data_IF_396308924910
#
_entry.id   IF_396308924910
#
_cell.length_a   1.000
_cell.length_b   1.000
_cell.length_c   1.000
_cell.angle_alpha   90.00
_cell.angle_beta   90.00
_cell.angle_gamma   90.00
#
_symmetry.space_group_name_H-M   'P 1'
#
loop_
_entity.id
_entity.type
_entity.pdbx_description
1 polymer ?
#
# COMPACT_ATOMS: atom_id res chain seq x y z
N UNK A 1 -19.45 10.01 -3.46
CA UNK A 1 -17.72 9.15 -3.79
C UNK A 1 -16.76 9.44 -4.06
N UNK A 2 -15.75 9.53 -2.87
CA UNK A 2 -14.94 10.35 -2.74
C UNK A 2 -13.66 10.42 -3.72
N UNK A 3 -13.68 10.97 -4.47
CA UNK A 3 -12.75 11.06 -5.65
C UNK A 3 -11.01 11.30 -4.92
N UNK A 4 -10.82 10.29 -3.85
CA UNK A 4 -9.26 11.13 -4.01
C UNK A 4 -8.82 10.48 -4.78
N UNK A 5 -8.47 11.86 -5.63
CA UNK A 5 -7.49 11.95 -6.61
C UNK A 5 -6.09 11.52 -6.06
N UNK A 6 -5.66 10.20 -6.56
CA UNK A 6 -4.30 9.64 -6.36
C UNK A 6 -3.68 10.89 -7.69
N UNK A 7 -3.52 12.40 -6.67
CA UNK A 7 -2.43 13.44 -7.39
C UNK A 7 -1.93 12.45 -8.68
N UNK A 8 -1.64 12.87 -9.87
CA UNK A 8 -0.29 12.65 -10.35
C UNK A 8 0.21 13.55 -9.69
N UNK A 9 1.45 12.55 -10.05
CA UNK A 9 3.11 12.89 -9.47
C UNK A 9 3.60 14.32 -10.24
N UNK A 10 2.54 15.50 -10.62
CA UNK A 10 2.69 16.51 -11.05
C UNK A 10 3.15 17.21 -9.23
N UNK A 11 3.99 16.96 -9.41
CA UNK A 11 5.31 17.65 -8.21
C UNK A 11 4.41 17.38 -7.21
N UNK A 12 4.29 16.08 -6.95
CA UNK A 12 4.39 15.25 -5.16
C UNK A 12 3.52 14.89 -4.99
N UNK A 13 2.84 13.80 -4.64
CA UNK A 13 2.56 13.46 -3.33
C UNK A 13 3.09 13.61 -2.49
N UNK A 14 4.45 14.07 -2.55
CA UNK A 14 5.24 14.09 -1.29
C UNK A 14 5.72 15.85 -1.30
N UNK A 15 5.05 16.59 -1.59
CA UNK A 15 5.25 17.85 -1.42
C UNK A 15 6.11 18.29 -0.11
N UNK A 16 5.78 17.44 1.18
CA UNK A 16 6.51 17.91 2.23
C UNK A 16 8.06 17.19 2.35
N UNK A 17 7.70 16.02 1.15
CA UNK A 17 9.94 15.90 0.83
C UNK A 17 10.37 16.85 -0.39
N UNK A 18 9.36 17.31 -0.78
CA UNK A 18 10.37 18.71 -1.75
C UNK A 18 10.90 19.31 -0.86
N UNK A 19 10.75 19.72 0.17
CA UNK A 19 11.46 20.69 0.88
C UNK A 19 13.23 20.21 1.56
N UNK A 20 12.90 18.87 1.53
CA UNK A 20 14.10 17.83 1.62
C UNK A 20 15.03 17.55 0.93
N UNK A 21 14.18 16.86 -0.14
CA UNK A 21 14.60 16.25 -1.64
C UNK A 21 14.45 17.13 -2.89
N UNK A 22 13.50 17.57 -3.16
CA UNK A 22 13.41 17.78 -4.55
C UNK A 22 14.54 19.33 -4.70
N UNK A 23 15.75 18.31 -4.66
CA UNK A 23 17.01 19.45 -5.57
C UNK A 23 16.60 19.00 -7.13
N UNK A 24 17.16 20.32 -7.75
CA UNK A 24 17.56 20.06 -8.98
C UNK A 24 17.87 19.11 -9.39
N UNK A 25 19.00 18.65 -9.08
CA UNK A 25 19.82 17.57 -9.38
C UNK A 25 19.12 15.77 -9.26
N UNK A 26 17.81 15.57 -8.53
CA UNK A 26 17.53 14.84 -8.76
C UNK A 26 16.83 14.33 -9.92
N UNK A 27 17.23 13.66 -10.44
CA UNK A 27 16.56 12.92 -11.51
C UNK A 27 15.40 12.97 -12.12
N UNK A 28 14.66 12.28 -10.76
CA UNK A 28 13.61 11.90 -10.65
C UNK A 28 12.32 13.37 -10.85
N UNK A 29 13.01 14.34 -10.83
CA UNK A 29 12.08 15.98 -10.92
C UNK A 29 11.74 16.18 -12.33
N UNK A 30 13.06 15.72 -13.33
CA UNK A 30 12.79 16.02 -14.73
C UNK A 30 12.18 15.28 -15.92
N UNK A 31 12.54 13.53 -15.10
CA UNK A 31 11.63 12.68 -16.11
C UNK A 31 10.37 13.12 -16.48
N UNK A 32 10.06 12.67 -18.06
CA UNK A 32 8.54 12.58 -18.54
C UNK A 32 7.83 11.74 -17.56
N UNK A 33 6.11 12.07 -17.37
CA UNK A 33 5.46 11.09 -16.83
C UNK A 33 5.44 10.02 -16.90
N UNK A 34 5.55 9.76 -18.58
CA UNK A 34 5.73 7.81 -18.66
C UNK A 34 6.27 7.67 -18.71
N UNK A 35 7.92 7.72 -18.35
CA UNK A 35 8.67 7.23 -17.57
C UNK A 35 8.88 7.26 -16.39
N UNK A 36 8.35 8.06 -15.28
CA UNK A 36 8.40 8.25 -14.13
C UNK A 36 7.08 7.17 -13.47
N UNK A 37 5.89 7.10 -14.31
CA UNK A 37 4.62 5.97 -14.41
C UNK A 37 5.10 4.74 -13.84
N UNK A 38 6.18 4.27 -14.94
CA UNK A 38 6.73 3.03 -15.63
C UNK A 38 7.73 2.77 -14.51
N UNK A 39 8.12 3.68 -13.90
CA UNK A 39 9.44 3.36 -12.88
C UNK A 39 8.54 2.94 -11.29
N UNK A 40 7.35 4.12 -11.14
CA UNK A 40 6.83 3.38 -10.24
C UNK A 40 5.87 2.33 -10.33
N UNK A 41 5.74 1.86 -11.31
CA UNK A 41 4.84 0.92 -11.48
C UNK A 41 6.09 -0.65 -11.62
N UNK A 42 6.95 -0.78 -11.83
CA UNK A 42 7.98 -1.27 -11.50
C UNK A 42 8.49 -1.51 -10.23
N UNK A 43 8.66 -0.67 -9.25
CA UNK A 43 8.80 -0.74 -8.24
C UNK A 43 7.75 -1.36 -6.95
N UNK A 44 6.43 -0.86 -7.53
CA UNK A 44 5.40 -1.61 -7.00
C UNK A 44 5.15 -3.17 -7.02
N UNK A 45 5.55 -2.99 -8.57
CA UNK A 45 5.57 -4.62 -9.09
C UNK A 45 6.72 -5.49 -8.08
N UNK A 46 7.79 -4.93 -8.22
CA UNK A 46 8.93 -5.43 -6.87
C UNK A 46 8.77 -5.93 -5.46
N UNK A 47 7.88 -4.59 -5.10
CA UNK A 47 6.73 -4.52 -3.63
C UNK A 47 6.24 -5.75 -3.70
N UNK A 48 5.49 -6.08 -4.23
CA UNK A 48 4.44 -7.61 -4.44
C UNK A 48 5.08 -8.66 -4.61
N UNK A 49 6.74 -8.53 -5.26
CA UNK A 49 7.18 -9.65 -5.62
C UNK A 49 8.19 -9.79 -4.19
N UNK A 50 8.67 -8.93 -3.20
CA UNK A 50 9.11 -9.04 -2.30
C UNK A 50 8.38 -9.61 -0.82
N UNK A 51 6.73 -8.96 -0.91
CA UNK A 51 6.06 -9.63 -0.48
C UNK A 51 5.58 -10.95 -0.31
N UNK A 52 5.58 -11.61 -1.49
CA UNK A 52 5.30 -12.96 -2.10
C UNK A 52 6.24 -13.75 -1.49
N UNK A 53 7.65 -12.88 -1.76
CA UNK A 53 8.88 -14.10 -0.84
C UNK A 53 8.69 -13.91 0.34
N UNK A 54 7.65 -13.44 1.19
CA UNK A 54 7.92 -13.40 2.71
C UNK A 54 6.36 -13.59 2.85
N UNK A 55 5.69 -14.97 2.56
CA UNK A 55 4.52 -15.05 3.17
C UNK A 55 4.47 -15.37 4.70
N UNK A 56 5.53 -15.94 5.34
CA UNK A 56 5.59 -16.18 6.50
C UNK A 56 4.92 -14.77 7.02
N UNK A 57 5.40 -13.10 7.20
CA UNK A 57 5.12 -12.56 7.34
C UNK A 57 3.70 -11.94 7.42
N UNK A 58 3.05 -11.97 8.21
CA UNK A 58 1.57 -11.72 8.94
C UNK A 58 0.97 -10.55 8.55
N UNK A 59 -0.37 -10.26 7.57
CA UNK A 59 -0.49 -8.99 8.08
C UNK A 59 -0.68 -8.11 9.16
N UNK A 60 -1.29 -8.95 10.26
CA UNK A 60 -0.52 -8.23 11.42
C UNK A 60 0.19 -7.61 12.13
N UNK A 61 1.28 -8.41 11.19
CA UNK A 61 3.05 -7.75 11.70
C UNK A 61 3.13 -7.46 10.76
N UNK A 62 2.87 -6.79 9.90
CA UNK A 62 2.82 -5.31 9.12
C UNK A 62 2.35 -4.26 9.00
N UNK A 63 0.53 -4.66 9.92
CA UNK A 63 -0.01 -3.32 10.57
C UNK A 63 0.54 -2.91 11.84
N UNK A 64 1.37 -3.67 12.56
CA UNK A 64 1.86 -3.65 14.14
C UNK A 64 3.09 -2.39 13.63
N UNK A 65 3.67 -2.92 12.56
CA UNK A 65 5.27 -2.22 12.44
C UNK A 65 4.76 -0.72 11.61
N UNK A 66 3.66 -1.00 10.56
CA UNK A 66 3.86 0.73 9.74
C UNK A 66 2.30 0.49 9.53
N UNK A 67 1.48 0.30 9.90
CA UNK A 67 -0.28 0.53 9.99
C UNK A 67 -0.55 0.24 8.09
N UNK A 68 0.23 -0.65 7.94
CA UNK A 68 -0.57 -1.20 6.66
C UNK A 68 -0.01 -2.41 6.33
N UNK A 69 -0.82 -3.31 5.37
CA UNK A 69 -0.52 -4.63 5.37
C UNK A 69 -1.09 -5.13 4.00
N UNK A 70 -1.23 -6.22 3.37
CA UNK A 70 -1.19 -6.42 1.93
C UNK A 70 -2.47 -5.80 1.47
N UNK A 71 -3.84 -6.31 2.35
CA UNK A 71 -4.94 -5.58 1.96
C UNK A 71 -5.68 -4.72 1.59
N UNK A 72 -4.60 -3.26 2.72
CA UNK A 72 -4.45 -1.98 2.24
C UNK A 72 -4.14 -1.62 0.87
N UNK A 73 -2.98 -2.64 0.26
CA UNK A 73 -2.81 -2.21 -0.27
C UNK A 73 -3.95 -2.43 -1.90
N UNK A 74 -4.21 -3.69 -1.50
CA UNK A 74 -5.58 -3.95 -2.76
C UNK A 74 -6.49 -2.80 -2.31
N UNK A 75 -6.91 -2.16 -1.29
CA UNK A 75 -7.31 -0.76 -1.56
C UNK A 75 -7.44 0.15 -2.32
N UNK A 76 -5.94 0.43 -1.52
CA UNK A 76 -5.50 1.30 -2.43
C UNK A 76 -5.19 1.70 -4.24
N UNK A 77 -5.54 -0.08 -5.03
CA UNK A 77 -5.59 0.03 -5.93
C UNK A 77 -7.02 -0.09 -6.44
N UNK A 78 -7.88 -0.48 -5.92
CA UNK A 78 -9.32 -0.13 -6.21
C UNK A 78 -8.99 1.54 -6.08
N UNK A 79 -9.25 2.02 -5.20
CA UNK A 79 -8.91 3.33 -5.53
C UNK A 79 -8.54 4.11 -6.46
N UNK A 80 -7.73 3.97 -7.33
CA UNK A 80 -6.63 3.89 -8.16
C UNK A 80 -7.59 3.79 -9.47
N UNK A 81 -8.21 2.42 -9.60
CA UNK A 81 -8.73 2.20 -10.76
C UNK A 81 -9.89 2.74 -10.37
N UNK A 82 -11.20 2.98 -9.42
CA UNK A 82 -11.70 4.25 -9.57
C UNK A 82 -11.74 5.22 -10.42
N UNK A 83 -10.40 6.19 -9.84
CA UNK A 83 -10.04 7.29 -10.63
C UNK A 83 -9.70 6.88 -11.79
N UNK A 84 -9.17 6.25 -12.34
CA UNK A 84 -8.92 5.44 -14.10
C UNK A 84 -10.18 5.37 -14.58
N UNK A 85 -11.05 5.03 -14.00
CA UNK A 85 -11.82 4.75 -14.70
C UNK A 85 -12.50 2.87 -14.61
N UNK A 86 -11.62 2.85 -13.93
CA UNK A 86 -12.12 0.98 -14.72
C UNK A 86 -12.46 0.80 -12.97
N UNK A 87 -13.44 -0.68 -13.43
CA UNK A 87 -14.31 -1.51 -12.42
C UNK A 87 -13.25 -2.35 -11.69
N UNK A 88 -12.95 -2.13 -10.63
CA UNK A 88 -12.45 -3.36 -9.45
C UNK A 88 -12.85 -3.83 -8.44
N UNK A 89 -13.34 -4.63 -8.13
CA UNK A 89 -13.87 -5.01 -6.84
C UNK A 89 -12.33 -5.66 -6.24
N UNK A 90 -13.28 -5.87 -4.58
CA UNK A 90 -12.03 -5.98 -3.64
C UNK A 90 -11.55 -7.30 -3.93
N UNK A 91 -11.97 -8.28 -4.18
CA UNK A 91 -11.48 -9.50 -4.45
C UNK A 91 -10.81 -9.47 -5.74
N UNK A 92 -10.92 -9.18 -6.59
CA UNK A 92 -9.98 -8.85 -7.73
C UNK A 92 -8.65 -8.58 -7.49
N UNK A 93 -8.63 -6.68 -7.06
CA UNK A 93 -7.80 -6.14 -6.10
C UNK A 93 -7.25 -7.01 -5.23
N UNK A 94 -7.53 -8.19 -4.35
CA UNK A 94 -6.70 -8.94 -3.65
C UNK A 94 -5.61 -9.75 -4.13
N UNK A 95 -6.74 -10.20 -5.53
CA UNK A 95 -6.27 -11.36 -6.06
C UNK A 95 -4.89 -10.77 -7.00
N UNK A 96 -4.81 -10.08 -7.14
CA UNK A 96 -3.53 -9.14 -7.85
C UNK A 96 -2.42 -8.95 -6.78
N UNK A 97 -2.28 -8.22 -5.81
CA UNK A 97 -1.96 -8.22 -4.62
C UNK A 97 -1.31 -9.25 -4.09
N UNK A 98 -1.86 -10.86 -4.01
CA UNK A 98 -1.76 -11.97 -3.33
C UNK A 98 -1.09 -12.81 -4.29
N UNK A 99 -1.44 -12.76 -5.26
CA UNK A 99 -0.52 -13.06 -6.81
C UNK A 99 -1.90 -14.39 -6.56
N UNK A 100 -3.61 -14.68 -6.18
CA UNK A 100 -3.81 -15.86 -5.86
C UNK A 100 -5.20 -15.37 -5.01
N UNK A 101 -6.23 -16.11 -5.37
CA UNK A 101 -7.69 -15.70 -5.05
C UNK A 101 -7.31 -15.83 -3.11
N UNK A 102 -7.62 -14.54 -2.54
CA UNK A 102 -7.16 -14.28 -1.14
C UNK A 102 -7.79 -15.53 0.06
N UNK A 103 -9.33 -16.24 -0.54
CA UNK A 103 -9.29 -17.42 0.19
C UNK A 103 -8.23 -18.42 0.44
N UNK A 104 -7.89 -18.82 -0.79
CA UNK A 104 -6.57 -19.70 -0.90
C UNK A 104 -5.03 -19.31 -0.33
N UNK A 105 -4.69 -18.01 -0.34
CA UNK A 105 -3.97 -17.65 -0.05
C UNK A 105 -3.91 -17.44 1.82
N UNK A 106 -5.08 -17.41 2.12
CA UNK A 106 -5.99 -17.53 3.86
C UNK A 106 -5.61 -18.53 3.98
N UNK A 107 -6.14 -19.45 3.24
CA UNK A 107 -5.74 -20.79 3.83
C UNK A 107 -4.52 -21.58 3.86
N UNK A 108 -3.50 -21.05 3.01
CA UNK A 108 -2.34 -21.90 3.06
C UNK A 108 -1.07 -20.92 3.75
N UNK A 109 -1.17 -19.50 3.89
CA UNK A 109 -0.08 -18.81 4.89
C UNK A 109 -0.67 -18.15 5.97
N UNK A 110 -1.98 -17.55 6.03
CA UNK A 110 -2.38 -17.15 7.47
C UNK A 110 -2.43 -17.70 8.50
N UNK A 111 -1.80 -17.47 9.51
CA UNK A 111 -2.10 -18.24 10.62
C UNK A 111 -2.57 -17.57 11.77
N UNK A 112 -3.19 -17.92 12.92
CA UNK A 112 -3.86 -17.41 13.72
C UNK A 112 -2.60 -16.20 14.65
N UNK A 113 -3.16 -15.29 14.84
CA UNK A 113 -2.53 -14.30 15.65
C UNK A 113 -2.32 -14.62 17.24
N UNK A 114 -1.08 -14.92 17.39
CA UNK A 114 -0.63 -14.94 18.91
C UNK A 114 -1.30 -14.27 20.37
N UNK A 115 -1.62 -13.57 21.68
CA UNK A 115 -2.11 -13.16 22.38
C UNK A 115 -0.86 -11.89 22.36
N UNK A 116 0.00 -12.03 21.85
CA UNK A 116 1.40 -10.50 21.83
C UNK A 116 0.82 -10.05 20.57
N UNK A 117 0.85 -10.85 19.46
CA UNK A 117 0.60 -10.09 18.91
C UNK A 117 -0.59 -8.98 18.49
N UNK A 118 -1.98 -9.78 18.82
CA UNK A 118 -3.23 -9.11 19.42
C UNK A 118 -3.11 -7.49 20.29
N UNK A 119 -2.48 -7.79 21.10
CA UNK A 119 -2.35 -7.09 22.54
C UNK A 119 -1.33 -5.81 21.87
N UNK A 120 -0.24 -6.33 20.36
CA UNK A 120 0.36 -4.80 19.91
C UNK A 120 0.01 -4.03 18.79
N UNK A 121 -1.08 -5.23 18.69
CA UNK A 121 -2.09 -4.83 17.00
C UNK A 121 -2.91 -3.58 17.96
N UNK A 122 -3.28 -3.87 18.87
CA UNK A 122 -4.65 -3.04 19.43
C UNK A 122 -3.64 -1.20 20.03
N UNK A 123 -2.34 -1.86 21.09
CA UNK A 123 -1.93 -0.93 21.18
C UNK A 123 -1.54 0.31 20.30
N UNK A 124 -1.39 -0.51 18.97
CA UNK A 124 -0.95 0.34 17.57
C UNK A 124 -1.86 1.19 17.70
N UNK A 125 -2.96 0.33 16.89
CA UNK A 125 -4.56 1.18 16.70
C UNK A 125 -4.87 2.53 18.07
N UNK A 126 -4.66 1.73 19.13
CA UNK A 126 -4.84 2.87 19.84
C UNK A 126 -4.26 4.20 19.69
N UNK A 127 -3.02 4.26 19.31
CA UNK A 127 -2.29 5.08 19.00
C UNK A 127 -2.14 5.82 17.88
N UNK A 128 -2.71 5.70 16.89
CA UNK A 128 -3.69 5.91 15.97
C UNK A 128 -4.43 6.90 16.48
N UNK A 129 -5.16 6.16 16.90
CA UNK A 129 -6.71 6.79 17.67
C UNK A 129 -6.62 8.68 17.97
N UNK A 130 -5.26 8.48 19.04
CA UNK A 130 -4.64 9.60 19.44
C UNK A 130 -4.34 10.10 18.97
N UNK A 131 -3.48 9.92 17.45
CA UNK A 131 -2.71 10.72 16.85
C UNK A 131 -4.02 11.84 16.05
N UNK A 132 -5.37 11.21 15.97
CA UNK A 132 -6.24 11.98 14.91
C UNK A 132 -6.30 11.22 13.77
N UNK A 133 -5.38 10.24 13.41
CA UNK A 133 -5.48 9.28 12.16
C UNK A 133 -6.22 8.43 11.92
N UNK A 134 -7.66 9.15 12.45
CA UNK A 134 -8.63 8.05 12.00
C UNK A 134 -8.95 7.50 10.19
N UNK A 135 -8.55 6.36 9.98
CA UNK A 135 -8.98 5.97 8.32
C UNK A 135 -10.11 5.11 8.84
#
# INVERSE_FOLDING_TARGET
MNKRRIRPLEGNSYSGFESGYANKENPMTDLDQTTRTEMEAATFRRLLQHLDEHKDVQNIDLMILADFCRNCLAKWLMEAATEQGVELDYDGAREYIYGMPFAEWKSLYQKPASEAQLAAFEARQAARKDQGTAE
#
